data_IF_604191800364
#
_entry.id   IF_604191800364
#
_cell.length_a   1.000
_cell.length_b   1.000
_cell.length_c   1.000
_cell.angle_alpha   90.00
_cell.angle_beta   90.00
_cell.angle_gamma   90.00
#
_symmetry.space_group_name_H-M   'P 1'
#
loop_
_entity.id
_entity.type
_entity.pdbx_description
1 polymer ?
#
# COMPACT_ATOMS: atom_id res chain seq x y z
N UNK A 1 5.01 11.64 -19.62
CA UNK A 1 3.73 10.84 -18.75
C UNK A 1 4.03 9.65 -17.67
N UNK A 2 4.78 8.70 -17.96
CA UNK A 2 5.23 7.82 -17.03
C UNK A 2 5.63 8.94 -15.48
N UNK A 3 6.45 9.59 -15.08
CA UNK A 3 6.91 10.50 -14.28
C UNK A 3 5.23 11.18 -13.62
N UNK A 4 4.26 11.87 -14.41
CA UNK A 4 3.08 12.29 -13.91
C UNK A 4 2.11 10.99 -13.11
N UNK A 5 2.23 9.60 -13.90
CA UNK A 5 1.50 8.56 -12.96
C UNK A 5 2.28 8.80 -11.50
N UNK A 6 3.41 8.36 -11.87
CA UNK A 6 4.11 8.26 -10.37
C UNK A 6 4.38 8.93 -9.49
N UNK A 7 4.11 10.34 -10.11
CA UNK A 7 3.93 11.51 -9.00
C UNK A 7 2.31 11.39 -8.25
N UNK A 8 1.46 11.04 -8.82
CA UNK A 8 0.00 10.83 -8.81
C UNK A 8 -0.11 9.67 -7.70
N UNK A 9 0.56 8.43 -8.14
CA UNK A 9 0.54 7.91 -6.83
C UNK A 9 1.26 8.14 -5.91
N UNK A 10 2.08 8.67 -5.52
CA UNK A 10 2.89 9.55 -4.29
C UNK A 10 1.67 9.99 -3.80
N UNK A 11 1.01 11.17 -4.58
CA UNK A 11 0.36 12.04 -3.89
C UNK A 11 -0.90 11.31 -3.40
N UNK A 12 -1.46 9.84 -3.76
CA UNK A 12 -2.52 8.79 -3.21
C UNK A 12 -1.84 8.54 -2.20
N UNK A 13 -0.73 7.73 -1.37
CA UNK A 13 -0.01 7.14 -0.34
C UNK A 13 0.18 8.59 0.68
N UNK A 14 0.45 9.94 0.28
CA UNK A 14 0.96 11.14 1.16
C UNK A 14 -0.57 11.56 1.56
N UNK A 15 -1.66 11.56 0.73
CA UNK A 15 -3.46 12.10 1.32
C UNK A 15 -3.70 11.17 2.17
N UNK A 16 -3.58 9.83 1.74
CA UNK A 16 -3.96 8.56 2.59
C UNK A 16 -3.73 8.64 4.27
N UNK A 17 -2.49 9.05 4.18
CA UNK A 17 -1.72 8.87 5.33
C UNK A 17 -1.96 9.85 6.32
N UNK A 18 -2.00 11.59 5.41
CA UNK A 18 -2.53 12.45 6.56
C UNK A 18 -3.84 12.25 6.64
N UNK A 19 -4.84 11.44 5.87
CA UNK A 19 -6.14 11.90 6.53
C UNK A 19 -6.71 11.06 7.15
N UNK A 20 -6.09 9.34 7.45
CA UNK A 20 -5.41 9.00 8.81
C UNK A 20 -5.42 9.13 9.72
N UNK A 21 -4.07 10.29 9.90
CA UNK A 21 -3.67 11.13 10.79
C UNK A 21 -4.90 12.04 11.23
N UNK A 22 -5.43 12.59 10.32
CA UNK A 22 -6.95 13.41 10.85
C UNK A 22 -7.66 13.03 11.66
N UNK A 23 -8.10 11.55 10.88
CA UNK A 23 -9.16 10.93 11.87
C UNK A 23 -8.75 10.16 12.68
N UNK A 24 -7.78 9.97 12.84
CA UNK A 24 -6.67 9.27 14.78
C UNK A 24 -7.37 10.51 15.54
N UNK A 25 -6.96 11.89 14.93
CA UNK A 25 -6.81 12.66 15.83
C UNK A 25 -8.39 13.38 15.93
N UNK A 26 -9.48 12.74 14.95
CA UNK A 26 -11.03 13.52 15.10
C UNK A 26 -11.49 12.65 16.15
N UNK A 27 -11.34 11.64 16.20
CA UNK A 27 -11.70 10.30 17.36
C UNK A 27 -11.85 10.99 18.78
N UNK A 28 -10.58 11.86 19.16
CA UNK A 28 -10.49 12.30 20.49
C UNK A 28 -11.32 13.55 20.51
N UNK A 29 -12.10 14.36 19.27
CA UNK A 29 -12.16 15.78 20.06
C UNK A 29 -13.73 15.70 19.83
N UNK A 30 -14.56 16.61 20.78
CA UNK A 30 -15.83 16.70 21.11
C UNK A 30 -16.31 17.10 19.92
N UNK A 31 -16.00 17.67 18.88
CA UNK A 31 -17.09 18.29 18.07
C UNK A 31 -17.12 17.75 16.96
N UNK A 32 -16.52 16.35 16.93
CA UNK A 32 -16.46 15.68 15.46
C UNK A 32 -17.96 14.79 16.05
N UNK A 33 -18.66 14.69 14.79
CA UNK A 33 -20.28 13.68 15.34
C UNK A 33 -19.11 12.22 13.99
N UNK A 34 -19.80 10.53 13.99
CA UNK A 34 -19.38 10.02 13.61
C UNK A 34 -19.70 9.88 12.18
N UNK A 35 -20.88 11.23 11.58
CA UNK A 35 -20.98 11.33 10.39
C UNK A 35 -19.58 12.00 9.77
N UNK A 36 -19.20 13.01 10.34
CA UNK A 36 -17.59 13.20 10.08
C UNK A 36 -16.69 12.79 10.28
N UNK A 37 -16.56 11.22 10.96
CA UNK A 37 -15.45 10.42 10.84
C UNK A 37 -15.80 9.72 9.36
N UNK A 38 -17.13 9.47 9.19
CA UNK A 38 -17.26 8.54 8.42
C UNK A 38 -16.92 9.38 6.72
N UNK A 39 -17.01 10.52 6.66
CA UNK A 39 -16.72 10.98 5.63
C UNK A 39 -15.10 11.24 5.50
N UNK A 40 -14.44 11.42 6.68
CA UNK A 40 -12.71 10.83 6.91
C UNK A 40 -12.79 9.86 5.86
N UNK A 41 -13.00 8.42 6.82
CA UNK A 41 -12.72 7.06 5.87
C UNK A 41 -13.65 7.18 5.07
N UNK A 42 -13.97 7.75 4.16
CA UNK A 42 -14.71 7.38 2.73
C UNK A 42 -13.46 8.44 1.85
N UNK A 43 -13.35 9.09 2.31
CA UNK A 43 -11.85 10.00 1.68
C UNK A 43 -10.60 9.07 1.93
N UNK A 44 -10.37 8.72 2.96
CA UNK A 44 -9.19 7.80 2.91
C UNK A 44 -9.13 6.48 2.11
N UNK A 45 -10.49 5.63 1.64
CA UNK A 45 -10.94 4.73 0.89
C UNK A 45 -10.64 4.98 -0.62
N UNK A 46 -10.77 6.37 -0.66
CA UNK A 46 -10.93 6.77 -2.09
C UNK A 46 -8.88 6.93 -2.67
N UNK A 47 -8.26 7.39 -2.00
CA UNK A 47 -6.57 7.14 -2.02
C UNK A 47 -6.43 6.04 -2.45
N UNK A 48 -6.69 4.89 -1.02
CA UNK A 48 -6.38 4.01 -1.23
C UNK A 48 -6.81 2.95 -2.27
N UNK A 49 -8.43 3.49 -3.12
CA UNK A 49 -8.39 2.71 -4.09
C UNK A 49 -7.69 3.41 -5.61
N UNK A 50 -7.25 4.35 -5.09
CA UNK A 50 -6.03 4.74 -6.20
C UNK A 50 -4.68 4.28 -6.27
N UNK A 51 -4.25 4.08 -5.41
CA UNK A 51 -2.83 3.38 -4.98
C UNK A 51 -3.54 2.12 -5.47
N UNK A 52 -4.01 0.70 -4.74
CA UNK A 52 -4.62 -0.95 -5.50
C UNK A 52 -4.65 -0.81 -7.04
N UNK A 53 -5.81 0.89 -7.47
CA UNK A 53 -5.42 0.80 -9.42
C UNK A 53 -4.11 1.10 -9.29
N UNK A 54 -3.05 2.07 -8.90
CA UNK A 54 -1.61 1.73 -9.44
C UNK A 54 -0.74 0.29 -9.33
N UNK A 55 -1.53 -0.47 -8.50
CA UNK A 55 -0.69 -2.18 -8.60
C UNK A 55 0.53 -1.86 -8.31
N UNK A 56 1.46 -2.64 -8.12
CA UNK A 56 2.78 -2.37 -8.09
C UNK A 56 3.54 -0.85 -7.70
N UNK A 57 2.94 -0.25 -9.04
CA UNK A 57 3.87 0.59 -8.33
C UNK A 57 3.48 1.63 -7.02
N UNK A 58 1.87 1.55 -6.81
CA UNK A 58 1.26 1.99 -5.37
C UNK A 58 1.92 0.71 -4.45
N UNK A 59 2.23 -0.04 -4.37
CA UNK A 59 3.02 -0.78 -3.43
C UNK A 59 4.45 0.06 -3.71
N UNK A 60 5.28 0.14 -4.37
CA UNK A 60 6.27 0.77 -4.04
C UNK A 60 6.54 1.83 -3.71
N UNK A 61 5.65 2.66 -3.83
CA UNK A 61 5.53 3.96 -3.12
C UNK A 61 4.98 4.14 -1.63
N UNK A 62 4.18 2.94 -1.00
CA UNK A 62 3.77 2.97 -0.14
C UNK A 62 5.47 2.06 0.99
N UNK A 63 5.59 1.42 0.03
CA UNK A 63 6.90 0.75 0.85
C UNK A 63 7.72 1.60 0.90
N UNK A 64 8.26 2.30 0.25
CA UNK A 64 9.22 3.81 0.63
C UNK A 64 8.79 4.44 1.69
N UNK A 65 7.70 5.26 1.62
CA UNK A 65 7.06 5.55 3.02
C UNK A 65 7.23 4.89 4.03
N UNK A 66 7.50 3.34 4.45
CA UNK A 66 7.55 3.03 5.74
C UNK A 66 8.98 3.03 5.64
N UNK A 67 9.97 3.23 5.18
CA UNK A 67 11.25 3.66 5.26
C UNK A 67 11.55 4.53 6.33
N UNK A 68 10.56 5.71 6.33
CA UNK A 68 10.65 7.29 6.63
C UNK A 68 9.57 6.82 8.24
N UNK A 69 9.03 6.06 8.49
CA UNK A 69 8.98 5.33 10.63
C UNK A 69 8.04 6.29 11.08
N UNK A 70 7.09 7.06 9.94
CA UNK A 70 5.88 7.75 10.27
C UNK A 70 4.51 6.60 10.45
N UNK A 71 3.88 6.51 11.75
CA UNK A 71 2.90 5.88 11.71
C UNK A 71 2.19 5.58 10.83
N UNK A 72 1.31 6.70 9.86
CA UNK A 72 0.43 6.93 9.20
C UNK A 72 0.67 5.99 8.07
N UNK A 73 1.98 5.78 8.01
CA UNK A 73 2.68 5.83 6.05
C UNK A 73 2.43 4.08 6.53
N UNK A 74 2.89 3.45 7.40
CA UNK A 74 2.03 1.93 8.00
C UNK A 74 0.65 1.41 7.79
N UNK A 75 -0.09 2.70 7.72
CA UNK A 75 -1.59 2.29 7.90
C UNK A 75 -1.61 2.19 6.21
N UNK A 76 -1.08 2.79 5.08
CA UNK A 76 -1.97 2.86 3.41
C UNK A 76 -0.79 1.89 3.37
N UNK A 77 0.28 1.39 3.61
CA UNK A 77 0.72 0.05 3.24
C UNK A 77 0.62 -1.27 3.76
N UNK A 78 0.16 -1.16 4.91
CA UNK A 78 -0.63 -2.45 5.93
C UNK A 78 -1.97 -2.86 4.45
N UNK A 79 -2.83 -1.41 4.41
CA UNK A 79 -3.86 -1.60 4.13
C UNK A 79 -3.97 -2.13 2.55
N UNK A 80 -2.72 -1.56 1.70
CA UNK A 80 -2.55 -2.16 0.35
C UNK A 80 -2.24 -3.47 0.39
N UNK A 81 -1.61 -3.78 0.81
CA UNK A 81 -0.61 -5.54 1.00
C UNK A 81 -2.11 -6.25 2.10
N UNK A 82 -2.77 -6.23 2.57
CA UNK A 82 -3.95 -6.83 2.88
C UNK A 82 -4.79 -7.33 1.77
N UNK A 83 -4.70 -6.62 0.78
CA UNK A 83 -5.51 -6.66 -0.24
C UNK A 83 -4.68 -7.36 -1.43
N UNK A 84 -3.73 -7.48 -1.43
CA UNK A 84 -2.85 -8.59 -2.13
C UNK A 84 -2.78 -9.98 -1.81
N UNK A 85 -2.57 -9.62 -0.58
CA UNK A 85 -2.37 -11.57 0.33
C UNK A 85 -3.67 -12.15 -0.14
N UNK A 86 -5.10 -11.81 -1.07
CA UNK A 86 -5.71 -12.80 -1.55
C UNK A 86 -5.44 -13.69 -2.56
N UNK A 87 -4.35 -12.92 -2.87
CA UNK A 87 -3.88 -13.78 -4.60
C UNK A 87 -2.25 -14.22 -4.52
N UNK A 88 -2.14 -14.97 -3.10
CA UNK A 88 -1.19 -15.98 -2.90
C UNK A 88 -1.67 -17.18 -3.65
N UNK A 89 -2.25 -17.26 -4.87
CA UNK A 89 -2.06 -19.04 -5.29
C UNK A 89 -1.76 -18.86 -6.62
N UNK A 90 -0.14 -19.30 -6.77
CA UNK A 90 0.09 -20.23 -7.98
C UNK A 90 1.37 -19.22 -8.76
N UNK A 91 2.69 -19.78 -8.35
CA UNK A 91 3.54 -19.19 -9.54
C UNK A 91 4.72 -20.22 -8.57
N UNK A 92 5.15 -21.43 -7.84
CA UNK A 92 5.84 -22.15 -7.73
C UNK A 92 6.85 -22.51 -9.33
N UNK A 93 7.75 -22.10 -9.96
CA UNK A 93 8.56 -22.73 -10.85
C UNK A 93 9.95 -23.37 -10.09
N UNK A 94 10.30 -24.00 -9.69
CA UNK A 94 10.83 -25.19 -8.60
C UNK A 94 12.37 -24.65 -9.99
N UNK A 95 13.16 -24.53 -9.34
CA UNK A 95 14.75 -24.19 -10.10
C UNK A 95 14.78 -25.80 -9.91
N UNK A 96 15.57 -26.47 -10.96
CA UNK A 96 15.88 -27.47 -11.09
C UNK A 96 17.23 -27.11 -11.34
N UNK A 97 18.26 -27.00 -10.19
CA UNK A 97 19.40 -26.89 -10.36
C UNK A 97 20.04 -28.36 -10.08
N UNK A 98 20.48 -29.24 -11.06
CA UNK A 98 21.38 -30.48 -11.25
C UNK A 98 22.15 -30.59 -11.99
N UNK A 99 23.27 -29.85 -11.65
CA UNK A 99 24.77 -30.42 -12.28
C UNK A 99 25.17 -31.71 -12.02
N UNK A 100 24.47 -32.31 -13.02
CA UNK A 100 25.14 -33.80 -13.73
C UNK A 100 26.60 -33.88 -14.22
N UNK A 101 27.80 -33.75 -13.45
CA UNK A 101 29.14 -33.71 -14.04
C UNK A 101 28.90 -35.18 -15.07
N UNK A 102 29.64 -34.87 -16.36
CA UNK A 102 29.63 -35.97 -17.33
C UNK A 102 31.65 -35.96 -17.11
N UNK A 103 31.57 -37.17 -16.36
CA UNK A 103 32.69 -38.68 -16.85
C UNK A 103 31.79 -39.89 -16.81
N UNK A 104 32.29 -40.48 -17.86
CA UNK A 104 33.20 -41.39 -18.77
C UNK A 104 34.11 -42.25 -17.41
N UNK A 105 34.09 -43.29 -17.65
CA UNK A 105 34.68 -44.83 -16.94
C UNK A 105 33.97 -44.82 -15.76
#
# INVERSE_FOLDING_TARGET
MKQLIDSIVQQHAEEAAFLWLLRNNAIHAPHYALKDLAKLDDRVETHLDGLRIAGDAGWKVCKEGLGQKAADEVFAAAIVLSSTSVTAKGGGSASLESGGSRGQW
#
